data_IF_086544257999
#
_entry.id   IF_086544257999
#
_cell.length_a   1.000
_cell.length_b   1.000
_cell.length_c   1.000
_cell.angle_alpha   90.00
_cell.angle_beta   90.00
_cell.angle_gamma   90.00
#
_symmetry.space_group_name_H-M   'P 1'
#
loop_
_entity.id
_entity.type
_entity.pdbx_description
1 polymer ?
#
# COMPACT_ATOMS: atom_id res chain seq x y z
N UNK A 1 -12.68 -7.22 -70.79
CA UNK A 1 -12.55 -7.73 -69.50
C UNK A 1 -11.52 -7.03 -68.61
N UNK A 2 -11.46 -5.90 -68.12
CA UNK A 2 -10.92 -4.94 -67.57
C UNK A 2 -10.78 -4.63 -65.93
N UNK A 3 -12.24 -4.94 -65.66
CA UNK A 3 -13.02 -4.43 -64.54
C UNK A 3 -12.67 -5.76 -62.94
N UNK A 4 -12.15 -6.59 -63.26
CA UNK A 4 -12.09 -7.51 -62.09
C UNK A 4 -10.98 -7.47 -61.22
N UNK A 5 -10.04 -7.08 -61.70
CA UNK A 5 -8.51 -6.27 -60.94
C UNK A 5 -8.70 -5.75 -60.60
N UNK A 6 -9.20 -4.56 -60.77
CA UNK A 6 -9.55 -3.21 -59.79
C UNK A 6 -10.31 -3.28 -58.52
N UNK A 7 -11.09 -4.27 -58.73
CA UNK A 7 -12.40 -4.01 -58.01
C UNK A 7 -11.79 -5.56 -56.34
N UNK A 8 -10.86 -6.24 -57.09
CA UNK A 8 -9.77 -7.00 -56.18
C UNK A 8 -8.76 -6.40 -55.47
N UNK A 9 -7.98 -5.29 -56.21
CA UNK A 9 -7.16 -4.58 -55.01
C UNK A 9 -7.53 -3.57 -54.29
N UNK A 10 -9.19 -2.84 -54.51
CA UNK A 10 -9.71 -1.58 -53.88
C UNK A 10 -10.35 -2.68 -52.68
N UNK A 11 -10.45 -3.68 -52.58
CA UNK A 11 -11.26 -4.81 -51.43
C UNK A 11 -10.07 -5.04 -50.88
N UNK A 12 -8.96 -5.50 -51.33
CA UNK A 12 -8.04 -5.89 -50.46
C UNK A 12 -7.58 -4.88 -49.66
N UNK A 13 -7.53 -3.08 -50.00
CA UNK A 13 -6.68 -1.97 -49.61
C UNK A 13 -7.73 -1.55 -48.24
N UNK A 14 -9.17 -1.95 -48.52
CA UNK A 14 -10.08 -1.51 -47.45
C UNK A 14 -10.16 -2.43 -46.52
N UNK A 15 -9.74 -4.05 -46.72
CA UNK A 15 -9.45 -4.93 -45.67
C UNK A 15 -8.22 -4.17 -44.58
N UNK A 16 -7.39 -3.74 -45.03
CA UNK A 16 -5.82 -3.21 -44.44
C UNK A 16 -5.83 -2.27 -43.77
N UNK A 17 -6.73 -1.38 -44.33
CA UNK A 17 -7.13 -0.14 -43.44
C UNK A 17 -8.00 -0.25 -42.30
N UNK A 18 -8.82 -1.47 -42.16
CA UNK A 18 -10.24 -1.25 -41.31
C UNK A 18 -9.02 -2.69 -40.63
N UNK A 19 -8.27 -3.27 -40.98
CA UNK A 19 -7.04 -3.88 -39.43
C UNK A 19 -6.20 -3.09 -38.82
N UNK A 20 -5.57 -2.16 -39.94
CA UNK A 20 -5.11 -1.37 -39.28
C UNK A 20 -5.82 -0.21 -38.13
N UNK A 21 -6.88 0.39 -38.04
CA UNK A 21 -7.42 0.68 -37.53
C UNK A 21 -8.15 0.06 -35.80
N UNK A 22 -8.60 -1.15 -36.49
CA UNK A 22 -8.78 -1.79 -35.33
C UNK A 22 -7.39 -2.09 -34.15
N UNK A 23 -6.58 -2.41 -34.93
CA UNK A 23 -5.11 -2.54 -34.41
C UNK A 23 -4.82 -1.07 -33.72
N UNK A 24 -5.25 0.25 -33.62
CA UNK A 24 -4.83 1.30 -33.66
C UNK A 24 -5.61 1.66 -32.37
N UNK A 25 -6.50 0.96 -32.43
CA UNK A 25 -7.49 0.88 -30.96
C UNK A 25 -7.47 0.50 -30.04
N UNK A 26 -7.01 -1.16 -30.50
CA UNK A 26 -6.33 -1.94 -29.48
C UNK A 26 -5.35 -1.36 -28.82
N UNK A 27 -4.34 -0.84 -29.77
CA UNK A 27 -3.12 -0.38 -28.27
C UNK A 27 -3.26 0.83 -28.01
N UNK A 28 -4.75 1.87 -27.99
CA UNK A 28 -4.52 2.59 -27.22
C UNK A 28 -5.28 2.37 -25.78
N UNK A 29 -6.59 1.29 -25.96
CA UNK A 29 -6.89 0.50 -24.98
C UNK A 29 -6.10 -0.34 -23.88
N UNK A 30 -4.54 -0.74 -23.95
CA UNK A 30 -4.28 -1.21 -23.68
C UNK A 30 -3.14 -0.43 -22.99
N UNK A 31 -3.37 0.72 -22.98
CA UNK A 31 -2.31 1.55 -22.21
C UNK A 31 -2.83 2.06 -20.95
N UNK A 32 -4.18 1.70 -20.35
CA UNK A 32 -4.61 2.06 -19.20
C UNK A 32 -4.17 0.75 -17.90
N UNK A 33 -2.67 1.21 -17.97
CA UNK A 33 -2.34 0.51 -16.81
C UNK A 33 -2.66 1.24 -15.16
N UNK A 34 -3.36 0.11 -14.46
CA UNK A 34 -3.53 0.30 -13.18
C UNK A 34 -2.39 1.37 -12.50
N UNK A 35 -1.72 2.33 -11.81
CA UNK A 35 -0.55 2.94 -11.15
C UNK A 35 -1.08 2.58 -9.76
N UNK A 36 0.34 2.26 -8.80
CA UNK A 36 0.10 1.76 -7.48
C UNK A 36 1.11 2.71 -6.61
N UNK A 37 0.86 3.23 -5.68
CA UNK A 37 1.15 4.35 -5.25
C UNK A 37 1.39 3.69 -3.46
N UNK A 38 3.20 4.25 -3.02
CA UNK A 38 3.15 3.53 -1.80
C UNK A 38 3.36 5.13 -0.98
N UNK A 39 2.97 5.31 0.04
CA UNK A 39 3.29 6.48 1.18
C UNK A 39 3.45 6.21 1.93
N UNK A 40 4.43 6.88 3.20
CA UNK A 40 4.51 6.72 4.07
C UNK A 40 6.01 6.01 4.25
N UNK A 41 5.91 5.27 5.20
CA UNK A 41 7.15 4.28 5.63
C UNK A 41 7.22 3.02 4.57
N UNK A 42 8.28 2.57 4.52
CA UNK A 42 8.69 1.90 3.80
C UNK A 42 9.56 0.77 4.31
N UNK A 43 8.81 -1.01 4.44
CA UNK A 43 9.53 -1.74 5.80
C UNK A 43 10.16 -2.90 5.07
N UNK A 44 11.46 -2.42 5.53
CA UNK A 44 12.59 -3.70 4.98
C UNK A 44 12.21 -4.87 4.93
N UNK A 45 12.23 -5.76 4.14
CA UNK A 45 11.94 -6.98 4.46
C UNK A 45 12.84 -8.08 5.42
N UNK A 46 11.99 -8.75 6.32
CA UNK A 46 12.85 -8.72 7.76
C UNK A 46 13.88 -8.14 8.90
N UNK A 47 12.64 -6.58 8.74
CA UNK A 47 13.33 -5.89 9.52
C UNK A 47 12.22 -6.22 11.33
N UNK A 48 11.57 -6.58 10.85
CA UNK A 48 10.57 -6.68 12.44
C UNK A 48 11.36 -8.26 13.16
N UNK A 49 11.97 -9.05 12.00
CA UNK A 49 12.93 -10.63 12.71
C UNK A 49 14.16 -10.03 13.21
N UNK A 50 14.26 -8.94 12.77
CA UNK A 50 15.71 -8.42 13.12
C UNK A 50 15.46 -7.57 14.98
N UNK A 51 14.13 -7.39 15.28
CA UNK A 51 14.09 -6.69 16.28
C UNK A 51 13.51 -8.04 17.39
N UNK A 52 14.49 -8.43 18.48
CA UNK A 52 13.78 -9.31 19.68
C UNK A 52 13.43 -8.65 20.47
N UNK A 53 12.48 -8.89 21.70
CA UNK A 53 12.08 -8.52 23.07
C UNK A 53 13.24 -8.03 23.50
N UNK A 54 13.43 -7.12 24.01
CA UNK A 54 14.92 -6.54 24.80
C UNK A 54 15.82 -5.74 24.11
N UNK A 55 14.98 -5.62 22.88
CA UNK A 55 16.39 -4.80 21.98
C UNK A 55 16.03 -3.21 22.04
N UNK A 56 17.42 -2.62 22.52
CA UNK A 56 17.55 -1.01 22.88
C UNK A 56 16.55 -0.54 21.36
N UNK A 57 16.41 0.99 21.91
CA UNK A 57 15.76 1.46 21.07
C UNK A 57 16.66 2.05 19.91
N UNK A 58 18.25 2.22 20.32
CA UNK A 58 19.06 2.69 19.21
C UNK A 58 19.00 1.47 18.00
N UNK A 59 19.37 0.39 18.73
CA UNK A 59 19.12 -0.98 17.54
C UNK A 59 17.40 -0.74 16.72
N UNK A 60 16.57 -0.70 17.45
CA UNK A 60 15.12 -0.39 16.94
C UNK A 60 15.27 0.89 15.81
N UNK A 61 16.49 1.55 15.90
CA UNK A 61 16.72 2.76 15.37
C UNK A 61 17.31 2.89 14.00
N UNK A 62 18.21 2.06 14.38
CA UNK A 62 19.37 1.29 13.40
C UNK A 62 18.94 0.23 12.22
N UNK A 63 17.61 -0.75 12.71
CA UNK A 63 17.39 -1.69 11.44
C UNK A 63 16.13 -0.58 11.18
N UNK A 64 15.14 0.00 11.86
CA UNK A 64 13.79 0.68 10.67
C UNK A 64 14.02 2.01 10.93
N UNK A 65 15.30 2.73 10.90
CA UNK A 65 14.93 4.32 10.64
C UNK A 65 13.88 4.95 12.19
N UNK A 66 13.84 6.36 11.38
CA UNK A 66 13.10 7.10 12.20
C UNK A 66 11.74 7.01 12.01
N UNK A 67 10.74 6.31 12.77
CA UNK A 67 9.75 6.56 13.27
C UNK A 67 9.02 7.73 12.64
N UNK A 68 7.99 7.17 12.03
CA UNK A 68 6.64 8.12 11.77
C UNK A 68 6.33 9.27 12.43
N UNK A 69 6.07 8.59 13.67
CA UNK A 69 5.56 9.78 15.25
C UNK A 69 6.08 8.54 16.46
N UNK A 70 6.16 9.40 17.32
CA UNK A 70 6.10 8.79 18.88
C UNK A 70 4.98 9.27 19.94
N UNK A 71 4.94 8.46 20.79
CA UNK A 71 3.72 8.29 21.52
C UNK A 71 4.41 7.98 22.87
N UNK A 72 3.87 9.00 24.06
CA UNK A 72 4.19 8.14 25.34
C UNK A 72 3.00 8.10 26.02
N UNK A 73 3.19 6.55 26.32
CA UNK A 73 1.56 5.45 27.11
C UNK A 73 2.59 5.25 28.07
N UNK A 74 1.88 4.32 28.59
CA UNK A 74 3.33 3.38 30.01
C UNK A 74 4.32 3.65 29.44
N UNK A 75 5.10 4.26 28.72
CA UNK A 75 7.06 3.98 27.87
C UNK A 75 6.68 5.11 26.84
N UNK A 76 7.49 4.55 25.98
CA UNK A 76 7.84 5.32 24.60
C UNK A 76 7.26 4.28 23.47
N UNK A 77 6.34 4.46 22.64
CA UNK A 77 5.73 4.10 21.22
C UNK A 77 6.50 4.47 20.41
N UNK A 78 7.04 3.85 19.34
CA UNK A 78 7.42 3.90 17.78
C UNK A 78 6.32 3.65 16.95
N UNK A 79 5.53 4.55 16.27
CA UNK A 79 4.97 4.13 14.84
C UNK A 79 5.49 4.43 13.57
N UNK A 80 5.20 3.51 12.92
CA UNK A 80 5.93 3.24 11.50
C UNK A 80 4.43 3.12 10.93
N UNK A 81 4.05 4.29 9.81
CA UNK A 81 2.78 4.21 9.33
C UNK A 81 3.04 4.07 7.64
N UNK A 82 2.78 2.95 6.95
CA UNK A 82 2.41 2.50 5.57
C UNK A 82 1.40 2.82 4.84
N UNK A 83 0.92 2.81 3.62
CA UNK A 83 0.05 3.36 2.97
C UNK A 83 0.19 2.74 1.46
N UNK A 84 -0.60 1.89 1.03
CA UNK A 84 -0.41 1.86 -0.20
C UNK A 84 -2.06 2.45 -0.96
N UNK A 85 -2.42 2.70 -1.55
CA UNK A 85 -3.07 3.25 -2.73
C UNK A 85 -3.42 2.92 -4.30
N UNK A 86 -3.98 2.47 -4.73
CA UNK A 86 -4.71 2.18 -6.56
C UNK A 86 -4.88 3.29 -7.13
N UNK A 87 -4.66 3.53 -8.54
CA UNK A 87 -5.83 4.09 -9.07
C UNK A 87 -5.98 2.90 -10.29
N UNK A 88 -7.03 2.55 -10.27
CA UNK A 88 -7.19 1.50 -11.43
C UNK A 88 -7.00 1.90 -13.32
N UNK A 89 -7.00 3.18 -12.82
CA UNK A 89 -7.34 3.78 -14.20
C UNK A 89 -7.13 5.30 -13.86
N UNK A 90 -6.20 6.23 -15.32
CA UNK A 90 -5.81 7.54 -14.83
C UNK A 90 -6.57 8.69 -14.31
N UNK A 91 -8.03 8.17 -14.74
CA UNK A 91 -9.22 9.40 -14.88
C UNK A 91 -10.15 9.11 -13.16
N UNK A 92 -9.47 7.85 -12.61
CA UNK A 92 -10.00 7.60 -11.29
C UNK A 92 -9.15 8.10 -10.10
N UNK A 93 -9.89 8.38 -9.11
CA UNK A 93 -9.42 8.63 -8.00
C UNK A 93 -8.54 7.77 -7.15
N UNK A 94 -7.25 8.01 -6.24
CA UNK A 94 -6.46 6.94 -5.78
C UNK A 94 -7.48 6.45 -4.69
N UNK A 95 -7.50 5.02 -4.62
CA UNK A 95 -8.21 4.42 -3.86
C UNK A 95 -6.89 3.71 -2.36
N UNK A 96 -7.30 4.24 -1.29
CA UNK A 96 -6.01 3.37 -0.31
C UNK A 96 -6.67 1.72 -0.07
N UNK A 97 -6.08 0.86 -0.86
CA UNK A 97 -6.08 -0.46 -0.77
C UNK A 97 -5.70 -1.38 0.84
N UNK A 98 -4.44 -0.48 1.16
CA UNK A 98 -3.57 -1.55 2.11
C UNK A 98 -3.29 -0.11 3.19
N UNK A 99 -3.39 -0.39 4.57
CA UNK A 99 -2.89 0.48 5.64
C UNK A 99 -1.94 -0.10 6.64
N UNK A 100 -0.83 0.42 6.91
CA UNK A 100 -0.84 -0.66 7.93
C UNK A 100 0.52 0.16 8.84
N UNK A 101 -0.17 -0.23 10.66
CA UNK A 101 0.63 0.64 11.52
C UNK A 101 1.75 -0.27 12.58
N UNK A 102 2.89 -0.19 11.90
CA UNK A 102 3.91 -0.82 13.06
C UNK A 102 4.17 -0.13 14.39
N UNK A 103 3.76 -0.99 15.50
CA UNK A 103 3.98 -0.14 16.77
C UNK A 103 5.12 -0.78 17.62
N UNK A 104 5.94 -0.47 18.24
CA UNK A 104 7.09 -0.74 18.58
C UNK A 104 7.05 0.35 20.25
N UNK A 105 6.68 -1.25 21.18
CA UNK A 105 6.58 -0.47 22.37
C UNK A 105 7.77 -0.51 23.34
N UNK A 106 8.25 -0.02 23.85
CA UNK A 106 9.12 0.24 25.04
C UNK A 106 9.11 0.57 26.37
N UNK A 107 9.81 0.04 27.14
CA UNK A 107 9.80 0.43 28.56
C UNK A 107 10.72 1.43 28.95
N UNK A 108 9.97 1.23 30.63
CA UNK A 108 11.32 2.70 31.30
C UNK A 108 12.49 2.61 31.08
N UNK A 109 13.11 1.65 30.68
CA UNK A 109 14.67 1.46 30.13
C UNK A 109 15.16 1.46 28.28
N UNK A 110 14.04 2.11 28.01
CA UNK A 110 13.66 1.48 26.15
C UNK A 110 14.55 0.65 25.65
N UNK A 111 13.83 -0.49 26.21
CA UNK A 111 13.97 -1.42 25.80
C UNK A 111 12.58 -2.20 25.11
N UNK A 112 12.90 -3.07 24.05
CA UNK A 112 11.62 -3.13 23.28
C UNK A 112 10.91 -4.59 24.43
N UNK A 113 9.46 -4.75 24.77
CA UNK A 113 8.75 -5.17 25.32
C UNK A 113 7.42 -5.50 24.72
N UNK A 114 7.00 -5.24 23.13
CA UNK A 114 5.83 -5.65 22.77
C UNK A 114 6.63 -5.06 20.67
N UNK A 115 5.99 -5.66 20.04
CA UNK A 115 5.67 -5.69 18.33
C UNK A 115 4.43 -5.53 18.43
N UNK A 116 3.90 -5.00 17.77
CA UNK A 116 2.60 -5.17 16.93
C UNK A 116 2.34 -4.54 15.50
N UNK A 117 2.10 -4.88 13.98
CA UNK A 117 1.50 -4.99 13.16
C UNK A 117 -0.06 -4.59 12.99
N UNK A 118 -0.39 -3.54 13.50
CA UNK A 118 -2.14 -3.26 13.11
C UNK A 118 -2.17 -2.80 11.58
N UNK A 119 -3.38 -3.45 11.10
CA UNK A 119 -3.89 -3.50 9.55
C UNK A 119 -5.35 -3.29 9.77
N UNK A 120 -6.55 -2.77 8.90
CA UNK A 120 -7.67 -2.79 8.83
C UNK A 120 -8.35 -4.25 8.58
N UNK A 121 -8.83 -4.96 8.97
CA UNK A 121 -9.64 -6.01 8.45
C UNK A 121 -11.04 -6.41 8.73
N UNK A 122 -12.10 -6.35 7.99
CA UNK A 122 -13.40 -6.06 7.65
C UNK A 122 -13.31 -4.81 8.58
N UNK A 123 -12.99 -3.97 8.29
CA UNK A 123 -13.05 -2.72 9.24
C UNK A 123 -12.81 -2.37 10.24
N UNK A 124 -12.31 -3.35 10.80
CA UNK A 124 -12.00 -3.31 12.26
C UNK A 124 -10.08 -2.71 12.19
N UNK A 125 -9.41 -2.35 13.03
CA UNK A 125 -8.16 -2.78 13.55
C UNK A 125 -7.76 -3.93 14.01
N UNK A 126 -6.68 -4.76 13.77
CA UNK A 126 -6.25 -6.17 13.51
C UNK A 126 -4.92 -5.81 14.09
N UNK A 127 -3.80 -6.42 14.91
CA UNK A 127 -3.01 -7.13 15.01
C UNK A 127 -2.26 -8.17 14.55
N UNK A 128 -1.78 -7.81 13.27
CA UNK A 128 -1.13 -9.04 12.44
C UNK A 128 -0.12 -9.76 13.11
N UNK A 129 0.45 -9.42 14.10
CA UNK A 129 1.45 -10.41 15.43
C UNK A 129 0.80 -11.76 16.04
N UNK A 130 0.19 -10.28 16.90
CA UNK A 130 -1.39 -11.48 17.46
C UNK A 130 -2.21 -12.05 17.58
N UNK A 131 -2.42 -11.36 16.20
CA UNK A 131 -3.48 -12.24 15.84
C UNK A 131 -5.00 -11.96 16.31
N UNK A 132 -4.81 -10.24 16.95
CA UNK A 132 -6.15 -10.21 17.62
C UNK A 132 -6.56 -8.74 17.51
N UNK A 133 -8.01 -8.46 17.84
CA UNK A 133 -8.46 -6.95 18.19
C UNK A 133 -7.86 -6.25 19.12
N UNK A 134 -7.40 -5.12 18.81
CA UNK A 134 -7.12 -4.39 20.46
C UNK A 134 -8.31 -4.48 21.12
N UNK A 135 -8.81 -4.62 22.20
CA UNK A 135 -9.57 -4.43 23.23
C UNK A 135 -9.44 -3.52 24.26
N UNK A 136 -8.36 -2.84 24.57
CA UNK A 136 -7.59 -2.19 25.62
C UNK A 136 -8.50 -0.35 25.28
N UNK A 137 -8.71 0.27 25.84
CA UNK A 137 -9.55 1.76 25.60
C UNK A 137 -8.33 2.88 25.08
N UNK A 138 -6.90 2.33 25.73
CA UNK A 138 -6.16 3.29 25.61
C UNK A 138 -5.13 3.17 24.04
N UNK A 139 -5.23 2.05 23.79
CA UNK A 139 -4.66 1.47 22.40
C UNK A 139 -5.50 1.76 20.96
N UNK A 140 -6.64 1.81 21.00
CA UNK A 140 -7.89 2.38 20.69
C UNK A 140 -8.01 3.35 20.13
N UNK A 141 -7.62 4.71 20.99
CA UNK A 141 -7.63 5.57 21.41
C UNK A 141 -6.80 6.42 20.37
N UNK A 142 -5.81 5.83 20.32
CA UNK A 142 -4.08 6.60 19.49
C UNK A 142 -4.48 5.81 18.15
N UNK A 143 -5.10 4.83 17.73
CA UNK A 143 -5.07 3.75 16.59
C UNK A 143 -5.80 4.19 15.68
N UNK A 144 -7.25 4.79 16.29
CA UNK A 144 -8.56 4.93 15.66
C UNK A 144 -8.48 6.32 14.71
N UNK A 145 -8.08 7.40 15.56
CA UNK A 145 -7.69 8.48 14.81
C UNK A 145 -6.38 8.63 13.89
N UNK A 146 -5.12 7.82 13.77
CA UNK A 146 -4.37 7.56 13.22
C UNK A 146 -5.33 6.52 11.63
N UNK A 147 -5.97 5.84 11.97
CA UNK A 147 -6.54 5.12 11.17
C UNK A 147 -7.35 5.91 10.04
N UNK A 148 -8.05 6.20 10.79
CA UNK A 148 -9.09 7.66 10.48
C UNK A 148 -8.44 8.75 9.34
N UNK A 149 -7.64 9.63 10.22
CA UNK A 149 -6.68 10.20 9.59
C UNK A 149 -6.00 9.91 7.88
N UNK A 150 -5.46 8.97 8.27
CA UNK A 150 -5.41 8.25 6.64
C UNK A 150 -6.14 7.56 6.03
N UNK A 151 -7.20 6.89 6.33
CA UNK A 151 -8.36 6.36 5.01
C UNK A 151 -9.41 7.95 4.37
N UNK A 152 -9.21 9.10 4.82
CA UNK A 152 -9.58 10.08 3.94
C UNK A 152 -9.26 10.43 2.76
N UNK A 153 -9.21 10.21 1.87
CA UNK A 153 -9.44 10.93 0.47
C UNK A 153 -10.84 10.18 -0.54
#
# INVERSE_FOLDING_TARGET
MRSRAADRFAARWRGVRSAAAIALVCAVLGACTGEQFQKGYILPPGALEQIPIGASQDQVLIVMGTPSTVATLNGEVFYYISQRAERPVAFMNQKVVDQRVIAIYFDKNRQVIRLANYGLQDGKIFDFISRTTPTSGQELSYLAPLFKLLSFN
#
